data_IF_943020866966
#
_entry.id   IF_943020866966
#
_cell.length_a   1.000
_cell.length_b   1.000
_cell.length_c   1.000
_cell.angle_alpha   90.00
_cell.angle_beta   90.00
_cell.angle_gamma   90.00
#
_symmetry.space_group_name_H-M   'P 1'
#
loop_
_entity.id
_entity.type
_entity.pdbx_description
1 polymer ?
#
# COMPACT_ATOMS: atom_id res chain seq x y z
N UNK A 1 -16.37 -16.16 9.28
CA UNK A 1 -15.99 -15.51 8.15
C UNK A 1 -14.80 -16.00 7.64
N UNK A 2 -14.73 -16.50 6.29
CA UNK A 2 -13.95 -16.67 5.97
C UNK A 2 -13.37 -15.66 5.47
N UNK A 3 -11.60 -15.03 5.76
CA UNK A 3 -11.54 -14.26 5.30
C UNK A 3 -9.80 -13.82 4.56
N UNK A 4 -9.47 -13.06 3.65
CA UNK A 4 -8.23 -12.99 2.55
C UNK A 4 -7.98 -14.01 2.25
N UNK A 5 -6.90 -14.82 1.87
CA UNK A 5 -6.23 -15.90 0.73
C UNK A 5 -5.96 -16.89 1.66
N UNK A 6 -8.15 -17.55 1.84
CA UNK A 6 -8.03 -18.10 2.35
C UNK A 6 -7.58 -20.01 1.83
N UNK A 7 -7.76 -19.67 0.28
CA UNK A 7 -7.40 -20.82 -0.59
C UNK A 7 -5.68 -21.27 -0.69
N UNK A 8 -5.28 -19.98 -0.96
CA UNK A 8 -3.65 -20.62 -1.54
C UNK A 8 -3.03 -21.32 -0.75
N UNK A 9 -2.74 -21.15 0.65
CA UNK A 9 -2.07 -21.68 1.88
C UNK A 9 -2.65 -22.92 2.19
N UNK A 10 -3.57 -23.81 1.85
CA UNK A 10 -4.24 -25.18 1.68
C UNK A 10 -3.79 -25.96 0.31
N UNK A 11 -3.64 -25.19 -0.74
CA UNK A 11 -3.35 -26.00 -1.84
C UNK A 11 -1.69 -25.73 -2.10
N UNK A 12 -1.19 -25.30 -1.50
CA UNK A 12 0.74 -24.77 -2.30
C UNK A 12 1.30 -25.62 -1.02
N UNK A 13 1.21 -26.98 -1.05
CA UNK A 13 2.14 -27.64 -0.64
C UNK A 13 3.48 -28.13 -1.27
N UNK A 14 3.82 -27.02 -1.81
CA UNK A 14 5.47 -26.97 -2.37
C UNK A 14 5.51 -25.89 -3.04
N UNK A 15 6.86 -25.78 -3.26
CA UNK A 15 7.60 -24.36 -3.96
C UNK A 15 6.99 -24.08 -5.51
N UNK A 16 6.77 -22.95 -6.08
CA UNK A 16 6.75 -22.66 -7.27
C UNK A 16 7.38 -22.41 -8.66
N UNK A 17 7.24 -23.09 -9.73
CA UNK A 17 7.91 -22.64 -10.74
C UNK A 17 6.37 -21.77 -11.77
N UNK A 18 7.10 -20.11 -12.23
CA UNK A 18 6.23 -19.91 -12.84
C UNK A 18 7.25 -19.29 -13.68
N UNK A 19 7.08 -19.26 -15.08
CA UNK A 19 7.61 -19.13 -16.46
C UNK A 19 6.37 -18.43 -17.51
N UNK A 20 6.90 -17.42 -18.30
CA UNK A 20 5.95 -17.38 -19.88
C UNK A 20 6.39 -18.59 -20.61
N UNK A 21 5.30 -19.30 -21.12
CA UNK A 21 5.29 -20.22 -21.84
C UNK A 21 6.05 -19.66 -23.52
N UNK A 22 6.75 -20.41 -23.91
CA UNK A 22 7.53 -20.27 -25.33
C UNK A 22 6.48 -19.74 -26.30
N UNK A 23 5.48 -20.42 -26.43
CA UNK A 23 4.45 -19.91 -27.65
C UNK A 23 4.17 -19.01 -27.13
N UNK A 24 3.55 -18.64 -25.94
CA UNK A 24 2.77 -16.53 -25.70
C UNK A 24 4.06 -15.66 -25.92
N UNK A 25 4.97 -15.88 -25.33
CA UNK A 25 6.63 -15.29 -25.94
C UNK A 25 6.34 -15.13 -27.13
N UNK A 26 6.52 -15.73 -27.95
CA UNK A 26 6.52 -15.67 -29.19
C UNK A 26 5.48 -15.14 -30.10
N UNK A 27 4.16 -14.95 -29.42
CA UNK A 27 2.75 -14.36 -30.10
C UNK A 27 3.43 -12.94 -29.60
N UNK A 28 3.57 -12.84 -27.95
CA UNK A 28 3.62 -11.23 -28.08
C UNK A 28 5.19 -10.91 -28.77
N UNK A 29 6.19 -11.73 -29.22
CA UNK A 29 6.87 -11.10 -30.40
C UNK A 29 6.16 -10.09 -31.55
N UNK A 30 5.81 -11.27 -31.71
CA UNK A 30 4.57 -11.08 -33.20
C UNK A 30 3.93 -9.91 -33.57
N UNK A 31 3.24 -9.80 -32.10
CA UNK A 31 1.95 -8.76 -31.62
C UNK A 31 2.24 -8.11 -30.41
N UNK A 32 3.06 -6.99 -30.76
CA UNK A 32 3.72 -6.31 -29.43
C UNK A 32 2.32 -5.78 -29.00
N UNK A 33 2.15 -5.63 -27.29
CA UNK A 33 1.41 -5.43 -26.59
C UNK A 33 1.69 -3.63 -26.34
N UNK A 34 0.91 -2.60 -26.77
CA UNK A 34 0.93 -1.47 -26.38
C UNK A 34 1.64 -1.12 -24.93
N UNK A 35 3.20 -0.44 -25.08
CA UNK A 35 3.58 0.49 -23.99
C UNK A 35 3.72 1.73 -24.29
N UNK A 36 3.47 2.55 -22.66
CA UNK A 36 3.65 3.84 -23.16
C UNK A 36 4.97 4.20 -22.85
N UNK A 37 5.67 5.20 -23.98
CA UNK A 37 7.00 5.78 -23.79
C UNK A 37 7.34 6.43 -22.29
N UNK A 38 8.55 6.18 -21.75
CA UNK A 38 9.17 6.91 -20.56
C UNK A 38 9.80 7.94 -21.34
N UNK A 39 9.95 8.99 -20.29
CA UNK A 39 10.77 10.44 -20.32
C UNK A 39 11.98 10.34 -19.72
N UNK A 40 12.97 10.83 -19.59
CA UNK A 40 14.17 10.58 -18.72
C UNK A 40 13.70 11.83 -17.78
N UNK A 41 13.00 12.72 -18.60
CA UNK A 41 12.90 14.12 -17.49
C UNK A 41 11.32 13.42 -16.62
N UNK A 42 11.29 12.38 -16.57
CA UNK A 42 9.88 11.52 -15.56
C UNK A 42 9.99 12.40 -14.48
N UNK A 43 9.22 12.72 -13.34
CA UNK A 43 8.96 13.08 -11.95
C UNK A 43 9.01 11.30 -10.90
N UNK A 44 8.14 10.77 -11.58
CA UNK A 44 7.74 9.53 -11.43
C UNK A 44 8.37 8.71 -10.18
N UNK A 45 8.17 7.82 -9.40
CA UNK A 45 9.47 7.43 -8.68
C UNK A 45 8.31 7.07 -7.43
N UNK A 46 9.52 5.87 -6.87
CA UNK A 46 8.50 5.31 -5.40
C UNK A 46 9.17 5.79 -4.17
N UNK A 47 8.53 5.78 -3.19
CA UNK A 47 8.93 6.03 -2.20
C UNK A 47 8.34 5.50 -0.96
N UNK A 48 9.78 5.52 -0.11
CA UNK A 48 9.68 4.33 1.17
C UNK A 48 9.83 4.88 2.52
N UNK A 49 9.77 4.61 3.28
CA UNK A 49 10.53 4.76 4.65
C UNK A 49 11.64 4.60 4.87
N UNK A 50 12.61 5.34 5.26
CA UNK A 50 14.07 5.32 5.80
C UNK A 50 14.73 4.48 7.01
N UNK A 51 13.58 4.42 8.10
CA UNK A 51 14.08 3.82 9.26
C UNK A 51 12.69 3.75 9.56
N UNK A 52 12.43 3.03 10.59
CA UNK A 52 11.16 2.30 11.21
C UNK A 52 10.50 1.55 10.96
N UNK A 53 10.47 0.94 9.20
CA UNK A 53 9.74 -0.16 8.89
C UNK A 53 9.97 -1.71 9.22
N UNK A 54 9.45 -2.49 8.44
CA UNK A 54 9.85 -3.59 8.80
C UNK A 54 10.82 -4.33 8.37
N UNK A 55 11.21 -3.92 7.49
CA UNK A 55 13.11 -3.89 6.75
C UNK A 55 14.05 -3.63 7.45
N UNK A 56 13.90 -2.36 8.15
CA UNK A 56 14.75 -1.91 8.80
C UNK A 56 14.77 -2.44 10.12
N UNK A 57 13.98 -3.04 11.18
CA UNK A 57 13.95 -3.28 12.38
C UNK A 57 13.53 -5.29 12.48
N UNK A 58 13.70 -6.00 11.34
CA UNK A 58 13.83 -7.37 10.86
C UNK A 58 15.33 -7.97 12.39
N UNK A 59 14.98 -8.81 12.76
CA UNK A 59 15.53 -10.22 13.50
C UNK A 59 15.25 -11.42 12.99
N UNK A 60 16.23 -12.24 12.49
CA UNK A 60 16.23 -13.31 11.91
C UNK A 60 17.05 -14.52 12.99
N UNK A 61 16.38 -15.86 13.39
CA UNK A 61 16.65 -16.39 14.01
C UNK A 61 16.71 -18.21 13.22
N UNK A 62 17.99 -18.60 13.21
CA UNK A 62 17.38 -20.19 13.01
C UNK A 62 17.48 -21.14 14.04
N UNK A 63 16.66 -21.88 14.00
CA UNK A 63 16.36 -22.67 15.31
C UNK A 63 17.56 -24.07 15.08
N UNK A 64 18.05 -23.57 16.02
CA UNK A 64 19.01 -25.02 16.43
C UNK A 64 18.39 -26.57 16.58
N UNK A 65 16.80 -26.44 17.46
CA UNK A 65 16.11 -27.94 17.72
C UNK A 65 14.72 -27.24 17.87
N UNK A 66 13.78 -28.57 17.47
CA UNK A 66 12.69 -27.94 17.63
C UNK A 66 12.23 -27.28 19.20
N UNK A 67 11.33 -26.70 19.05
CA UNK A 67 10.97 -25.77 20.57
C UNK A 67 9.43 -25.26 20.52
N UNK A 68 9.06 -24.86 21.31
CA UNK A 68 7.73 -23.96 21.31
C UNK A 68 7.92 -22.84 22.00
N UNK A 69 7.77 -21.45 21.08
CA UNK A 69 8.01 -20.31 21.78
C UNK A 69 7.00 -19.53 21.88
N UNK A 70 6.97 -18.47 23.24
CA UNK A 70 6.01 -17.64 23.33
C UNK A 70 6.08 -15.95 22.56
N UNK A 71 5.20 -15.30 22.34
CA UNK A 71 5.02 -14.60 21.79
C UNK A 71 3.98 -13.38 22.53
N UNK A 72 5.46 -12.63 23.95
CA UNK A 72 4.35 -11.69 24.61
C UNK A 72 5.31 -10.09 24.26
N UNK A 73 4.44 -9.35 24.70
CA UNK A 73 4.65 -8.17 24.91
C UNK A 73 4.92 -7.40 26.46
N UNK A 74 6.13 -6.91 26.96
CA UNK A 74 6.56 -6.20 27.81
C UNK A 74 6.69 -5.30 27.67
N UNK A 75 5.27 -4.52 28.90
CA UNK A 75 5.26 -3.13 29.30
C UNK A 75 6.45 -2.46 29.76
N UNK A 76 6.29 -0.82 29.94
CA UNK A 76 7.55 -0.11 30.28
C UNK A 76 6.56 0.19 32.13
N UNK A 77 5.79 -0.23 32.14
CA UNK A 77 5.84 -0.66 34.21
C UNK A 77 6.03 -2.38 34.21
N UNK A 78 6.84 -3.09 33.53
CA UNK A 78 6.95 -4.82 33.98
C UNK A 78 5.57 -5.56 33.61
N UNK A 79 4.44 -5.11 33.07
CA UNK A 79 3.15 -5.77 32.89
C UNK A 79 4.00 -6.54 31.72
N UNK A 80 3.20 -8.30 31.67
CA UNK A 80 3.43 -8.85 30.52
C UNK A 80 1.97 -9.38 29.37
N UNK A 81 1.95 -8.79 28.48
CA UNK A 81 0.80 -8.82 27.63
C UNK A 81 0.77 -10.15 26.57
N UNK A 82 0.54 -11.59 26.99
CA UNK A 82 1.06 -12.67 25.82
C UNK A 82 0.33 -12.37 24.94
N UNK A 83 1.15 -12.30 23.44
CA UNK A 83 -0.23 -11.98 22.37
C UNK A 83 -0.61 -13.24 21.63
N UNK A 84 0.77 -14.58 21.65
CA UNK A 84 0.92 -15.77 21.16
C UNK A 84 1.32 -16.46 22.76
N UNK A 85 0.47 -17.80 22.97
CA UNK A 85 1.02 -18.33 24.13
C UNK A 85 2.03 -19.43 23.63
N UNK A 86 1.63 -19.86 22.40
CA UNK A 86 2.35 -21.30 22.34
C UNK A 86 2.54 -21.22 20.07
N UNK A 87 3.74 -21.18 19.80
CA UNK A 87 3.97 -21.17 18.25
C UNK A 87 5.50 -23.05 18.57
N UNK A 88 4.67 -23.58 17.82
CA UNK A 88 5.69 -24.89 17.60
C UNK A 88 6.53 -23.92 15.99
N UNK A 89 8.12 -24.55 17.04
CA UNK A 89 8.84 -24.53 15.82
C UNK A 89 9.81 -25.97 15.43
N UNK A 90 10.09 -26.35 14.36
CA UNK A 90 10.81 -26.96 13.82
C UNK A 90 12.36 -26.84 13.96
N UNK A 91 13.14 -27.71 13.96
CA UNK A 91 14.94 -27.82 14.00
C UNK A 91 15.32 -27.41 12.87
N UNK A 92 16.03 -26.13 12.52
CA UNK A 92 16.67 -25.37 10.79
C UNK A 92 15.45 -24.62 10.57
N UNK A 93 14.14 -24.68 11.44
CA UNK A 93 13.14 -23.64 10.34
C UNK A 93 13.91 -22.03 11.02
N UNK A 94 13.38 -21.37 10.21
CA UNK A 94 13.73 -19.91 10.40
C UNK A 94 12.80 -19.06 10.95
N UNK A 95 12.78 -18.18 11.66
CA UNK A 95 11.73 -17.36 12.82
C UNK A 95 11.91 -16.14 12.61
N UNK A 96 11.38 -15.03 11.74
CA UNK A 96 11.72 -13.55 11.94
C UNK A 96 10.31 -12.96 12.54
N UNK A 97 11.05 -11.91 13.70
CA UNK A 97 10.23 -10.48 14.06
C UNK A 97 10.54 -9.30 13.70
N UNK A 98 9.64 -8.43 13.35
CA UNK A 98 9.85 -7.18 13.14
C UNK A 98 8.58 -6.54 13.11
N UNK A 99 8.74 -5.18 13.39
CA UNK A 99 7.75 -4.07 13.41
C UNK A 99 7.90 -3.00 12.48
N UNK A 100 6.36 -2.28 12.45
CA UNK A 100 6.61 -1.35 11.70
C UNK A 100 6.28 0.17 12.59
N UNK A 101 6.88 0.99 13.25
CA UNK A 101 6.53 2.48 13.90
C UNK A 101 5.73 2.84 13.33
N UNK A 102 4.56 3.58 13.91
CA UNK A 102 3.57 4.17 13.33
C UNK A 102 3.96 5.39 13.23
N UNK A 103 4.63 6.42 14.53
CA UNK A 103 5.28 7.24 14.06
C UNK A 103 6.27 7.78 12.85
N UNK A 104 6.75 6.83 12.80
CA UNK A 104 7.70 6.85 11.52
C UNK A 104 7.00 6.90 10.33
N UNK A 105 5.70 5.67 10.49
CA UNK A 105 4.94 5.50 8.81
C UNK A 105 4.02 6.87 9.00
N UNK A 106 3.67 7.57 10.00
CA UNK A 106 2.90 8.79 9.47
C UNK A 106 3.66 10.00 9.26
N UNK A 107 4.56 10.07 9.80
CA UNK A 107 6.12 11.21 9.26
C UNK A 107 6.26 11.19 7.67
N UNK A 108 6.48 9.60 7.31
CA UNK A 108 6.86 9.51 6.16
C UNK A 108 5.55 10.17 5.02
N UNK A 109 4.26 9.45 5.83
CA UNK A 109 3.50 10.29 5.02
C UNK A 109 3.12 11.63 4.42
N UNK A 110 2.88 11.85 5.95
CA UNK A 110 2.73 13.64 5.87
C UNK A 110 3.97 14.58 4.96
N UNK A 111 5.54 13.60 4.89
CA UNK A 111 6.59 14.23 4.24
C UNK A 111 6.08 13.93 2.34
N UNK A 112 5.73 12.53 2.36
CA UNK A 112 6.08 12.69 0.93
C UNK A 112 4.31 13.23 0.34
N UNK A 113 3.53 13.74 0.95
CA UNK A 113 2.37 14.01 0.14
C UNK A 113 3.06 15.86 0.46
N UNK A 114 3.51 16.30 1.55
CA UNK A 114 4.27 17.72 0.75
C UNK A 114 5.06 17.86 -0.17
N UNK A 115 6.28 16.82 -0.30
CA UNK A 115 7.05 16.82 -1.46
C UNK A 115 5.98 16.43 -2.98
N UNK A 116 4.99 15.42 -2.86
CA UNK A 116 4.21 15.78 -4.43
C UNK A 116 3.74 16.88 -4.52
N UNK A 117 3.22 17.09 -3.98
CA UNK A 117 2.57 18.66 -3.63
C UNK A 117 3.61 19.77 -4.16
N UNK A 118 4.71 19.84 -4.15
CA UNK A 118 6.12 20.81 -4.08
C UNK A 118 6.43 20.24 -5.75
N UNK A 119 6.54 19.11 -6.55
CA UNK A 119 7.03 18.77 -7.04
C UNK A 119 5.53 18.59 -8.88
N UNK A 120 4.86 19.09 -7.85
CA UNK A 120 3.19 18.96 -8.85
C UNK A 120 3.12 17.30 -9.08
N UNK A 121 3.36 16.53 -8.14
CA UNK A 121 3.36 14.84 -8.61
C UNK A 121 1.67 14.60 -8.12
N UNK A 122 1.02 13.52 -8.61
CA UNK A 122 0.18 12.88 -7.99
C UNK A 122 0.57 12.08 -6.94
N UNK A 123 -0.05 11.63 -5.97
CA UNK A 123 0.07 10.59 -4.89
C UNK A 123 -0.69 9.04 -4.95
N UNK A 124 0.20 8.17 -5.08
CA UNK A 124 -0.46 6.57 -4.91
C UNK A 124 -0.09 5.90 -3.75
N UNK A 125 -0.88 5.03 -3.46
CA UNK A 125 -0.44 4.36 -2.21
C UNK A 125 -0.44 2.43 -2.87
N UNK A 126 0.08 1.87 -2.74
CA UNK A 126 0.24 0.42 -3.13
C UNK A 126 0.25 -0.42 -2.12
N UNK A 127 -0.68 -1.24 -1.82
CA UNK A 127 -0.44 -2.16 -0.84
C UNK A 127 -1.07 -3.79 -1.26
N UNK A 128 -1.13 -4.51 -0.18
CA UNK A 128 -1.56 -5.98 -0.65
C UNK A 128 -2.55 -6.50 0.36
N UNK A 129 -4.07 -5.41 1.05
CA UNK A 129 -4.33 -5.42 1.73
C UNK A 129 -5.35 -6.79 1.74
N UNK A 130 -5.92 -7.25 0.99
CA UNK A 130 -6.57 -8.66 0.48
C UNK A 130 -5.93 -9.85 0.99
N UNK A 131 -4.48 -10.15 0.91
CA UNK A 131 -3.40 -11.43 1.30
C UNK A 131 -2.82 -10.65 2.66
N UNK A 132 -2.59 -9.39 2.95
CA UNK A 132 -1.86 -8.95 3.81
C UNK A 132 -3.25 -8.49 5.23
N UNK A 133 -3.84 -9.43 5.58
CA UNK A 133 -5.20 -8.72 5.96
C UNK A 133 -5.42 -7.94 7.51
N UNK A 134 -4.26 -8.11 7.86
CA UNK A 134 -3.61 -8.10 9.19
C UNK A 134 -3.02 -6.06 9.31
N UNK A 135 -1.80 -6.75 8.23
CA UNK A 135 -0.74 -5.56 8.63
C UNK A 135 -0.96 -4.39 7.74
N UNK A 136 -1.76 -4.81 6.25
CA UNK A 136 -2.04 -3.85 5.42
C UNK A 136 -3.03 -2.94 5.33
N UNK A 137 -4.11 -3.29 5.89
CA UNK A 137 -5.64 -2.35 6.44
C UNK A 137 -5.21 -1.54 7.34
N UNK A 138 -4.10 -1.61 8.69
CA UNK A 138 -3.80 -0.86 9.14
C UNK A 138 -2.51 0.16 8.67
N UNK A 139 -2.06 -0.31 7.87
CA UNK A 139 -1.03 0.47 7.23
C UNK A 139 -1.87 1.56 5.98
N UNK A 140 -2.64 1.24 5.60
CA UNK A 140 -4.13 2.08 4.51
C UNK A 140 -4.68 2.96 5.48
N UNK A 141 -4.91 2.67 6.85
CA UNK A 141 -5.96 3.31 7.17
C UNK A 141 -5.05 4.67 8.30
N UNK A 142 -3.49 4.28 8.33
CA UNK A 142 -2.78 5.47 8.46
C UNK A 142 -2.45 6.40 7.71
N UNK A 143 -2.65 5.80 6.22
CA UNK A 143 -2.25 7.39 5.16
C UNK A 143 -3.96 7.63 5.33
N UNK A 144 -4.92 6.75 5.14
CA UNK A 144 -6.13 7.64 4.91
C UNK A 144 -6.26 8.99 6.05
N UNK A 145 -5.95 8.42 7.12
CA UNK A 145 -6.09 9.39 8.16
C UNK A 145 -5.48 10.79 8.39
N UNK A 146 -3.71 10.28 7.75
CA UNK A 146 -3.01 11.49 7.62
C UNK A 146 -3.70 12.16 6.61
N UNK A 147 -3.69 11.76 5.35
CA UNK A 147 -4.80 12.56 4.50
C UNK A 147 -5.72 13.72 4.87
N UNK A 148 -6.48 12.76 5.53
CA UNK A 148 -7.79 13.78 5.76
C UNK A 148 -7.54 14.11 7.17
N UNK A 149 -6.31 14.16 8.21
CA UNK A 149 -6.35 14.42 9.58
C UNK A 149 -7.40 16.06 9.56
N UNK A 150 -7.76 16.40 9.39
CA UNK A 150 -8.67 17.65 9.48
C UNK A 150 -10.06 17.30 10.19
N UNK A 151 -10.63 16.36 8.50
CA UNK A 151 -12.05 15.58 8.87
C UNK A 151 -11.74 14.39 10.00
N UNK A 152 -10.83 14.21 10.57
CA UNK A 152 -10.37 12.58 11.70
C UNK A 152 -10.07 13.51 13.39
N UNK A 153 -10.01 14.30 12.88
CA UNK A 153 -9.58 15.21 13.75
C UNK A 153 -10.81 16.36 14.53
N UNK A 154 -11.34 16.98 13.56
CA UNK A 154 -12.87 17.59 14.17
C UNK A 154 -13.97 16.65 14.14
N UNK A 155 -14.64 15.56 13.46
CA UNK A 155 -15.58 14.88 14.01
C UNK A 155 -15.11 13.70 14.42
N UNK A 156 -13.89 13.47 15.40
CA UNK A 156 -13.62 12.64 16.21
C UNK A 156 -14.03 11.64 16.88
N UNK A 157 -15.30 12.18 17.98
CA UNK A 157 -16.70 11.93 18.32
C UNK A 157 -17.50 11.41 17.71
N UNK A 158 -17.94 11.65 16.46
CA UNK A 158 -19.07 11.59 15.22
C UNK A 158 -17.88 10.28 15.24
N UNK A 159 -17.16 10.14 14.44
CA UNK A 159 -16.50 8.68 13.88
C UNK A 159 -16.33 7.70 14.92
N UNK A 160 -16.15 8.06 16.28
CA UNK A 160 -16.22 7.23 17.03
C UNK A 160 -17.42 6.41 17.36
N UNK A 161 -18.61 7.37 17.25
CA UNK A 161 -20.08 7.18 17.47
C UNK A 161 -20.66 6.29 16.34
N UNK A 162 -20.05 6.87 15.22
CA UNK A 162 -20.73 5.83 13.92
C UNK A 162 -19.91 4.76 13.40
N UNK A 163 -18.82 3.89 14.57
CA UNK A 163 -17.99 3.09 14.68
C UNK A 163 -16.81 3.37 13.51
N UNK A 164 -16.66 4.36 12.90
CA UNK A 164 -15.63 4.87 11.33
C UNK A 164 -14.21 3.93 11.75
N UNK A 165 -13.92 3.29 11.11
CA UNK A 165 -12.74 2.79 11.06
C UNK A 165 -11.43 3.10 9.82
N UNK A 166 -10.84 3.46 9.67
CA UNK A 166 -10.09 4.43 8.63
C UNK A 166 -9.37 2.98 7.81
N UNK A 167 -9.16 1.92 8.10
CA UNK A 167 -8.78 1.21 7.70
C UNK A 167 -9.71 -0.14 6.77
N UNK A 168 -10.70 0.74 6.49
CA UNK A 168 -11.63 0.29 6.10
C UNK A 168 -12.43 1.25 4.64
N UNK A 169 -11.24 2.10 4.56
CA UNK A 169 -11.20 3.33 3.23
C UNK A 169 -12.65 4.17 3.51
N UNK A 170 -12.00 5.18 2.71
CA UNK A 170 -13.02 5.97 2.47
C UNK A 170 -14.49 5.80 2.47
N UNK A 171 -14.59 5.14 1.46
CA UNK A 171 -15.54 4.17 1.12
C UNK A 171 -17.14 4.18 2.29
N UNK A 172 -16.12 3.64 3.52
CA UNK A 172 -16.84 2.98 4.60
C UNK A 172 -17.38 4.13 5.14
N UNK A 173 -16.10 5.30 5.90
CA UNK A 173 -16.68 6.75 5.90
C UNK A 173 -18.14 7.46 5.41
N UNK A 174 -17.94 7.32 4.32
CA UNK A 174 -19.03 8.25 3.62
C UNK A 174 -20.32 7.18 3.56
N UNK A 175 -20.49 5.78 3.51
CA UNK A 175 -21.56 4.69 3.97
C UNK A 175 -22.32 4.94 5.28
N UNK A 176 -20.99 5.24 6.18
CA UNK A 176 -21.43 5.63 7.43
C UNK A 176 -22.12 7.11 8.18
N UNK A 177 -21.56 7.92 7.01
CA UNK A 177 -22.73 9.53 7.63
C UNK A 177 -23.49 9.84 6.27
N UNK A 178 -23.97 8.55 5.65
CA UNK A 178 -25.21 8.90 5.00
C UNK A 178 -26.29 9.02 5.57
N UNK A 179 -27.00 9.56 5.40
CA UNK A 179 -28.23 10.10 6.04
C UNK A 179 -28.03 10.88 7.80
N UNK A 180 -26.79 11.12 7.84
CA UNK A 180 -26.33 11.55 9.45
C UNK A 180 -26.93 13.44 9.34
N UNK A 181 -27.28 13.56 10.55
CA UNK A 181 -27.40 15.58 10.35
C UNK A 181 -26.07 16.23 9.96
N UNK A 182 -24.83 15.72 10.18
CA UNK A 182 -23.49 15.88 9.91
C UNK A 182 -23.35 15.43 8.33
N UNK A 183 -23.96 14.65 7.88
CA UNK A 183 -23.00 14.76 6.51
C UNK A 183 -22.40 15.83 5.72
N UNK A 184 -22.96 16.29 5.69
CA UNK A 184 -22.58 17.41 4.80
C UNK A 184 -21.21 18.32 5.30
N UNK A 185 -21.22 18.53 6.55
CA UNK A 185 -19.69 18.60 7.37
C UNK A 185 -18.55 17.84 6.56
N UNK A 186 -19.30 16.50 6.92
CA UNK A 186 -17.97 15.55 6.91
C UNK A 186 -17.64 16.13 5.48
N UNK A 187 -18.54 15.59 5.02
CA UNK A 187 -18.06 15.96 3.43
C UNK A 187 -17.25 16.96 3.05
N UNK A 188 -17.53 17.81 3.72
CA UNK A 188 -16.92 19.81 3.33
C UNK A 188 -15.55 19.26 3.70
N UNK A 189 -15.49 18.68 4.84
CA UNK A 189 -13.98 18.37 5.49
C UNK A 189 -13.37 17.61 4.58
N UNK A 190 -13.57 16.12 4.05
CA UNK A 190 -13.22 15.69 3.09
C UNK A 190 -12.81 16.36 1.66
N UNK A 191 -13.54 17.28 1.06
CA UNK A 191 -13.62 17.67 0.02
C UNK A 191 -12.61 18.72 -0.14
N UNK A 192 -12.42 19.43 1.03
CA UNK A 192 -11.07 20.20 1.85
C UNK A 192 -9.80 19.96 1.58
N UNK A 193 -9.70 18.74 2.05
CA UNK A 193 -8.53 17.91 1.96
C UNK A 193 -7.82 17.67 0.74
N UNK A 194 -8.57 17.78 -0.46
CA UNK A 194 -8.61 17.13 -1.59
C UNK A 194 -7.96 18.76 -1.98
N UNK A 195 -8.57 19.79 -1.65
CA UNK A 195 -8.10 21.11 -2.34
C UNK A 195 -6.50 21.23 -1.18
N UNK A 196 -6.47 21.28 -0.52
CA UNK A 196 -4.86 21.01 0.52
C UNK A 196 -4.05 20.48 0.68
N UNK A 197 -4.42 18.82 0.24
CA UNK A 197 -3.40 17.63 -0.17
C UNK A 197 -3.05 17.65 -1.81
N UNK A 198 -1.82 16.93 -2.05
CA UNK A 198 -1.63 16.71 -3.35
C UNK A 198 -2.81 16.05 -4.03
N UNK A 199 -2.93 15.77 -5.40
CA UNK A 199 -3.63 15.05 -6.19
C UNK A 199 -3.55 13.77 -5.64
N UNK A 200 -4.61 12.80 -5.76
CA UNK A 200 -4.58 10.83 -5.97
C UNK A 200 -4.77 10.44 -7.06
N UNK A 201 -4.16 9.49 -7.23
CA UNK A 201 -4.74 8.53 -8.26
C UNK A 201 -5.85 8.47 -8.21
N UNK A 202 -6.68 7.89 -9.19
CA UNK A 202 -7.88 7.61 -9.02
C UNK A 202 -7.99 5.66 -9.79
N UNK A 203 -8.50 5.22 -9.38
CA UNK A 203 -9.59 3.72 -9.67
C UNK A 203 -10.35 3.99 -10.65
N UNK A 204 -11.96 4.53 -10.51
CA UNK A 204 -12.66 5.46 -11.14
C UNK A 204 -12.56 6.83 -11.28
N UNK A 205 -12.44 7.71 -12.07
CA UNK A 205 -12.21 9.15 -11.84
C UNK A 205 -13.97 9.34 -11.92
N UNK A 206 -14.77 9.13 -13.30
CA UNK A 206 -15.81 9.19 -13.40
C UNK A 206 -16.82 9.36 -12.69
N UNK A 207 -16.73 8.24 -11.29
CA UNK A 207 -17.43 8.20 -9.91
C UNK A 207 -16.77 8.58 -8.96
N UNK A 208 -15.41 9.43 -9.09
CA UNK A 208 -14.86 10.15 -8.06
C UNK A 208 -14.09 9.00 -6.95
N UNK A 209 -13.85 7.91 -7.64
CA UNK A 209 -13.27 6.82 -6.66
C UNK A 209 -11.52 6.73 -6.71
N UNK A 210 -10.86 7.13 -5.55
CA UNK A 210 -9.83 7.36 -5.60
C UNK A 210 -9.07 5.68 -5.04
N UNK A 211 -7.95 6.11 -5.10
CA UNK A 211 -7.04 5.30 -3.95
C UNK A 211 -6.95 4.97 -3.02
N UNK A 212 -7.69 5.74 -2.34
CA UNK A 212 -7.96 6.33 -0.83
C UNK A 212 -9.40 5.69 -0.58
N UNK A 213 -10.41 4.89 -1.28
CA UNK A 213 -11.84 4.78 -1.19
C UNK A 213 -11.80 2.75 -0.47
N UNK A 214 -10.97 2.36 -1.49
CA UNK A 214 -11.15 0.94 -0.42
C UNK A 214 -9.69 0.33 -0.58
N UNK A 215 -9.07 -0.36 0.39
CA UNK A 215 -7.82 -0.55 0.77
C UNK A 215 -7.48 -1.83 -0.10
N UNK A 216 -8.53 -2.79 -0.87
CA UNK A 216 -7.84 -3.75 -1.65
C UNK A 216 -8.23 -3.38 -3.16
N UNK A 217 -8.77 -1.97 -3.34
CA UNK A 217 -8.66 -1.68 -5.25
C UNK A 217 -7.37 -1.15 -5.60
N UNK A 218 -6.68 -1.15 -5.33
CA UNK A 218 -4.85 -0.89 -5.58
C UNK A 218 -3.92 -1.60 -5.20
N UNK A 219 -3.91 -2.93 -5.65
CA UNK A 219 -3.09 -3.89 -5.34
C UNK A 219 -1.54 -4.15 -5.45
N UNK A 220 -0.76 -3.82 -4.89
CA UNK A 220 1.36 -3.60 -5.44
C UNK A 220 1.92 -4.65 -6.74
N UNK A 221 1.34 -5.85 -6.79
CA UNK A 221 1.90 -6.52 -7.85
C UNK A 221 1.02 -6.09 -9.65
N UNK A 222 -0.27 -6.32 -8.89
CA UNK A 222 -1.08 -5.66 -10.41
C UNK A 222 -0.75 -4.14 -10.72
N UNK A 223 -0.63 -3.04 -9.77
CA UNK A 223 -0.84 -1.78 -9.59
C UNK A 223 0.64 -1.03 -9.83
N UNK A 224 1.75 -1.78 -9.67
CA UNK A 224 3.32 -1.39 -9.93
C UNK A 224 2.94 -1.65 -11.71
N UNK A 225 3.29 -2.60 -12.09
CA UNK A 225 3.50 -3.32 -13.02
C UNK A 225 2.78 -2.35 -14.11
N UNK A 226 2.03 -1.92 -13.88
CA UNK A 226 0.37 -0.73 -15.01
C UNK A 226 0.90 0.12 -14.82
N UNK A 227 1.78 1.05 -13.47
CA UNK A 227 2.97 2.20 -13.31
C UNK A 227 3.79 2.31 -14.47
N UNK A 228 4.52 1.44 -14.63
CA UNK A 228 5.57 0.84 -15.53
C UNK A 228 5.45 0.67 -16.63
N UNK A 229 4.58 0.11 -17.35
CA UNK A 229 3.96 -0.17 -18.29
C UNK A 229 3.10 1.13 -18.96
N UNK A 230 2.63 1.89 -17.90
CA UNK A 230 1.89 3.26 -18.86
C UNK A 230 2.92 4.46 -18.65
N UNK A 231 4.10 4.50 -18.11
CA UNK A 231 5.01 5.36 -18.15
C UNK A 231 5.59 6.41 -17.19
N UNK A 232 5.30 6.03 -16.20
CA UNK A 232 5.41 6.29 -15.08
C UNK A 232 4.28 7.10 -14.42
N UNK A 233 2.67 6.96 -15.24
CA UNK A 233 1.06 7.63 -14.92
C UNK A 233 0.52 6.85 -14.41
N UNK A 234 -0.49 7.22 -13.36
CA UNK A 234 -2.10 6.89 -13.43
C UNK A 234 -2.88 7.87 -13.77
N UNK A 235 -4.01 7.26 -12.89
CA UNK A 235 -5.48 8.56 -13.70
C UNK A 235 -5.95 9.58 -12.73
N UNK A 236 -5.84 10.33 -13.41
CA UNK A 236 -6.52 12.00 -12.52
C UNK A 236 -7.52 11.88 -12.67
N UNK A 237 -8.51 12.79 -11.73
CA UNK A 237 -9.86 13.55 -11.22
C UNK A 237 -10.45 13.69 -12.86
N UNK A 238 -9.45 14.27 -14.04
CA UNK A 238 -10.46 15.14 -15.34
C UNK A 238 -9.59 13.62 -16.41
N UNK A 239 -9.92 12.45 -15.88
CA UNK A 239 -9.97 11.28 -16.99
C UNK A 239 -8.27 11.65 -17.61
N UNK A 240 -7.57 11.73 -17.40
CA UNK A 240 -6.22 11.98 -18.12
C UNK A 240 -5.11 11.20 -17.11
N UNK A 241 -4.03 10.90 -17.99
CA UNK A 241 -2.86 10.33 -17.31
C UNK A 241 -2.10 11.36 -16.71
N UNK A 242 -1.60 11.04 -15.86
CA UNK A 242 -0.49 12.09 -14.74
C UNK A 242 0.87 11.51 -14.36
N UNK A 243 1.75 12.36 -14.39
CA UNK A 243 3.00 11.82 -13.49
C UNK A 243 2.74 11.12 -11.96
N UNK A 244 3.00 10.24 -11.16
CA UNK A 244 2.70 9.59 -9.97
C UNK A 244 4.02 9.45 -8.84
N UNK A 245 3.65 9.71 -7.57
CA UNK A 245 4.76 9.29 -7.01
C UNK A 245 3.82 7.61 -6.14
N UNK A 246 4.61 6.66 -6.36
CA UNK A 246 4.40 5.63 -5.75
C UNK A 246 4.92 5.24 -4.54
N UNK A 247 3.94 5.66 -2.87
CA UNK A 247 4.38 5.59 -2.02
C UNK A 247 3.87 3.33 -1.92
N UNK A 248 5.46 3.35 -1.33
CA UNK A 248 5.28 1.70 -0.79
C UNK A 248 6.40 1.75 0.21
N UNK A 249 5.69 1.87 1.43
CA UNK A 249 6.07 2.43 2.89
C UNK A 249 7.39 1.93 3.14
N UNK A 250 7.24 -0.25 3.30
CA UNK A 250 8.13 -1.07 3.72
C UNK A 250 9.28 -0.99 2.56
N UNK A 251 10.00 -0.83 3.04
CA UNK A 251 11.50 -1.21 1.69
C UNK A 251 11.74 -2.23 1.14
N UNK A 252 11.44 -3.87 1.91
CA UNK A 252 11.82 -5.11 1.73
C UNK A 252 11.44 -5.29 0.31
N UNK A 253 10.34 -5.03 -0.01
CA UNK A 253 10.51 -4.95 -1.87
C UNK A 253 10.41 -4.16 -2.17
N UNK A 254 10.17 -2.75 -1.75
CA UNK A 254 9.63 -1.50 -2.66
C UNK A 254 11.06 -0.79 -3.82
N UNK A 255 12.31 -1.35 -3.38
CA UNK A 255 13.49 -1.28 -4.31
C UNK A 255 13.80 -1.73 -5.54
N UNK A 256 12.92 -3.09 -6.07
CA UNK A 256 12.34 -3.64 -7.02
C UNK A 256 12.19 -2.44 -8.24
N UNK A 257 10.71 -2.15 -7.93
CA UNK A 257 9.90 -1.36 -8.47
C UNK A 257 10.75 0.37 -8.37
N UNK A 258 11.55 0.48 -7.89
CA UNK A 258 12.17 1.83 -7.96
C UNK A 258 13.75 1.52 -9.05
N UNK A 259 14.27 0.65 -8.82
CA UNK A 259 15.17 0.16 -9.76
C UNK A 259 14.62 -0.16 -11.31
N UNK A 260 13.65 -0.55 -11.49
CA UNK A 260 12.76 -0.85 -12.74
C UNK A 260 12.63 0.91 -13.34
N UNK A 261 11.70 1.61 -12.41
CA UNK A 261 11.08 2.91 -12.90
C UNK A 261 12.21 3.71 -12.91
N UNK A 262 13.76 3.44 -12.63
CA UNK A 262 15.11 4.13 -13.14
C UNK A 262 15.66 3.97 -14.17
N UNK A 263 15.99 2.36 -14.50
CA UNK A 263 15.68 1.84 -16.14
C UNK A 263 15.17 2.26 -16.85
N UNK A 264 13.52 2.36 -16.72
CA UNK A 264 12.67 2.63 -18.14
C UNK A 264 13.10 3.96 -18.09
N UNK A 265 13.63 4.64 -17.50
CA UNK A 265 13.99 6.70 -17.53
C UNK A 265 15.19 6.85 -18.19
N UNK A 266 16.25 5.63 -17.94
CA UNK A 266 17.14 5.85 -18.45
C UNK A 266 17.57 5.44 -19.54
N UNK A 267 16.91 4.27 -19.62
CA UNK A 267 16.96 3.85 -21.05
C UNK A 267 15.54 3.60 -22.14
N UNK A 268 14.59 4.58 -21.85
CA UNK A 268 13.22 4.21 -22.07
C UNK A 268 12.20 3.00 -21.95
N UNK A 269 11.27 2.87 -22.52
CA UNK A 269 10.41 1.90 -22.20
C UNK A 269 10.90 0.56 -22.94
N UNK A 270 10.74 -0.69 -22.16
CA UNK A 270 10.67 -2.18 -22.59
C UNK A 270 10.48 -2.27 -24.25
N UNK A 271 11.10 -3.39 -25.02
CA UNK A 271 10.78 -3.81 -26.06
C UNK A 271 10.06 -5.09 -25.66
N UNK A 272 8.91 -4.89 -26.24
CA UNK A 272 8.25 -6.53 -26.26
C UNK A 272 8.87 -7.32 -27.50
N UNK A 273 9.03 -7.01 -28.66
CA UNK A 273 9.53 -7.65 -29.79
C UNK A 273 10.34 -8.47 -29.70
#
# INVERSE_FOLDING_TARGET
MVMGSAVNPVLREGNSDRRAADPVKAYARKHPHKLHPWSPDSKCCVASMQTGDFYGNEKSHVMNKADTVKISLLSGDGSETVLKEKLDLQAGEVIDATFMSCSALRSFFESEMADCQSRDLMMSLHMKATMMKVSDPIIFGHCVSVYFREAFEKCADLFKELNINPNDGLRSVLEKIQGHPKQQEVEALLQDAYTKRPGLAMVDSSKGVTNLHVPSDVIIDASMPCVVRDGGKMWNKDDKMEEVKCLIPDRSYSGIYAAMIEDCKAKGQFDVS
#
